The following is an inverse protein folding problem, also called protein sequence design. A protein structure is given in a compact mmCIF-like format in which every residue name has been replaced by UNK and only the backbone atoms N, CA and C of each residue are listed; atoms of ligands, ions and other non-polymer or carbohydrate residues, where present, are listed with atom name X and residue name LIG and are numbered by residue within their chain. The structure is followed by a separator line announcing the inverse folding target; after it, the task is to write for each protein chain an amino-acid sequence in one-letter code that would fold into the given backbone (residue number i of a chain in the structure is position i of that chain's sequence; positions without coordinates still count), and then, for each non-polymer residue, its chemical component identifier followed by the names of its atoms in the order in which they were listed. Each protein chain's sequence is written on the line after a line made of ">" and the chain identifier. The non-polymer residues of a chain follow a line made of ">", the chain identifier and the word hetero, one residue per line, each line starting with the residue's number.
data_IF_659685193893
#
_entry.id   IF_659685193893
#
_cell.length_a   1.000
_cell.length_b   1.000
_cell.length_c   1.000
_cell.angle_alpha   90.00
_cell.angle_beta   90.00
_cell.angle_gamma   90.00
#
_symmetry.space_group_name_H-M   'P 1'
#
loop_
_entity.id
_entity.type
_entity.pdbx_description
1 polymer ?
#
# COMPACT_ATOMS: atom_id res chain seq x y z
N UNK A 1 4.11 12.71 14.54
CA UNK A 1 2.73 11.77 14.83
C UNK A 1 1.73 12.51 14.17
N UNK A 2 1.19 11.33 12.98
CA UNK A 2 0.62 10.99 11.88
C UNK A 2 -0.44 11.95 11.88
N UNK A 3 -0.97 12.90 11.32
CA UNK A 3 -2.20 13.45 10.85
C UNK A 3 -3.55 12.40 10.77
N UNK A 4 -4.69 12.95 11.17
CA UNK A 4 -5.55 11.57 10.62
C UNK A 4 -5.55 11.84 9.11
N UNK A 5 -5.41 12.36 8.78
CA UNK A 5 -5.44 12.44 6.74
C UNK A 5 -4.77 11.57 6.77
N UNK A 6 -3.37 11.09 7.09
CA UNK A 6 -2.43 10.28 6.87
C UNK A 6 -2.58 8.80 7.52
N UNK A 7 -3.18 8.71 8.37
CA UNK A 7 -3.69 7.51 8.91
C UNK A 7 -4.78 6.54 7.96
N UNK A 8 -6.02 7.39 7.50
CA UNK A 8 -7.14 7.31 6.52
C UNK A 8 -6.03 7.25 5.33
N UNK A 9 -5.05 7.33 4.72
CA UNK A 9 -4.68 7.13 3.71
C UNK A 9 -3.54 6.09 3.58
N UNK A 10 -3.12 5.67 4.61
CA UNK A 10 -2.46 4.67 4.99
C UNK A 10 -3.47 3.17 5.04
N UNK A 11 -4.52 3.57 5.83
CA UNK A 11 -5.59 2.23 5.79
C UNK A 11 -6.23 2.12 4.50
N UNK A 12 -6.34 2.95 3.63
CA UNK A 12 -6.93 3.01 2.37
C UNK A 12 -6.06 2.18 1.64
N UNK A 13 -5.22 2.30 1.85
CA UNK A 13 -3.31 2.02 0.09
C UNK A 13 -3.38 0.07 1.16
N UNK A 14 -3.41 -0.07 2.55
CA UNK A 14 -3.48 -1.26 2.64
C UNK A 14 -5.02 -2.01 2.56
N UNK A 15 -5.87 -1.28 2.70
CA UNK A 15 -7.36 -2.04 2.09
C UNK A 15 -7.03 -2.19 0.52
N UNK A 16 -6.88 -1.47 -0.73
CA UNK A 16 -6.57 -1.48 -1.77
C UNK A 16 -5.58 -2.71 -1.69
N UNK A 17 -4.28 -2.90 -1.24
CA UNK A 17 -3.05 -3.95 -1.30
C UNK A 17 -3.53 -5.17 -1.01
N UNK A 18 -5.12 -4.98 0.42
CA UNK A 18 -5.21 -5.95 0.81
C UNK A 18 -4.34 -6.69 1.95
N UNK A 19 -3.88 -5.92 3.03
CA UNK A 19 -2.81 -6.27 3.74
C UNK A 19 -3.53 -5.28 4.45
N UNK A 20 -3.02 -5.94 6.01
CA UNK A 20 -3.36 -5.46 7.36
C UNK A 20 -2.31 -5.46 8.32
N UNK A 21 -0.41 -4.49 7.30
CA UNK A 21 0.77 -4.23 8.15
C UNK A 21 0.29 -3.28 9.57
N UNK A 22 -0.35 -2.24 9.10
CA UNK A 22 -0.38 -1.50 10.67
C UNK A 22 -1.98 -1.42 10.82
N UNK A 23 -1.84 -1.20 12.07
CA UNK A 23 -2.86 -0.77 13.03
C UNK A 23 -3.29 0.52 12.77
N UNK A 24 -4.48 1.29 13.13
CA UNK A 24 -4.43 2.67 13.52
C UNK A 24 -3.54 3.38 14.40
N UNK A 25 -3.24 2.79 15.63
CA UNK A 25 -2.38 3.38 16.33
C UNK A 25 -0.95 3.30 16.21
N UNK A 26 -0.67 2.30 15.55
CA UNK A 26 0.74 2.52 14.71
C UNK A 26 0.50 3.61 14.01
N UNK A 27 0.20 3.66 13.05
CA UNK A 27 0.45 4.58 11.93
C UNK A 27 0.48 5.71 12.87
N UNK A 28 -1.14 6.09 13.74
CA UNK A 28 -0.73 7.43 14.53
C UNK A 28 0.63 7.80 15.04
N UNK A 29 1.39 6.97 15.51
CA UNK A 29 2.71 6.81 16.34
C UNK A 29 3.57 7.62 15.33
N UNK A 30 3.51 6.88 14.24
CA UNK A 30 4.76 7.13 13.44
C UNK A 30 4.92 8.74 13.45
N UNK A 31 6.66 9.12 13.18
CA UNK A 31 7.09 10.59 12.51
C UNK A 31 6.42 10.63 10.93
N UNK A 32 6.57 11.64 10.84
CA UNK A 32 6.31 12.37 9.22
C UNK A 32 7.06 11.82 8.60
N UNK A 33 8.27 11.21 8.77
CA UNK A 33 9.44 10.22 8.09
C UNK A 33 9.18 9.35 7.67
N UNK A 34 8.96 8.51 8.63
CA UNK A 34 8.26 6.75 8.91
C UNK A 34 6.77 7.00 7.96
N UNK A 35 5.93 7.58 8.26
CA UNK A 35 4.75 7.56 7.49
C UNK A 35 5.02 7.47 6.22
N UNK A 36 5.84 8.85 5.51
CA UNK A 36 6.29 8.85 4.29
C UNK A 36 6.51 7.54 4.03
N UNK A 37 7.74 6.68 3.90
CA UNK A 37 8.07 5.69 4.06
C UNK A 37 7.16 4.76 3.58
N UNK A 38 6.34 4.55 4.91
CA UNK A 38 5.41 3.58 4.77
C UNK A 38 4.13 4.02 3.46
N UNK A 39 3.91 4.87 2.92
CA UNK A 39 3.22 5.44 1.90
C UNK A 39 3.86 5.34 0.58
N UNK A 40 4.44 4.98 0.57
CA UNK A 40 5.51 5.22 -0.55
C UNK A 40 5.94 3.58 -0.68
N UNK A 41 6.28 2.88 -0.17
CA UNK A 41 6.58 1.22 0.09
C UNK A 41 5.04 0.88 -0.13
N UNK A 42 3.73 0.82 0.24
CA UNK A 42 2.75 0.65 -0.48
C UNK A 42 2.42 0.77 -1.53
N UNK A 43 2.44 2.19 -2.41
CA UNK A 43 2.44 2.19 -3.41
C UNK A 43 2.92 1.69 -4.29
N UNK A 44 4.53 1.55 -3.89
CA UNK A 44 5.28 0.82 -4.61
C UNK A 44 4.79 -0.80 -4.92
N UNK A 45 4.13 -1.52 -4.11
CA UNK A 45 3.50 -2.77 -3.65
C UNK A 45 2.58 -3.03 -4.56
N UNK A 46 1.49 -2.05 -4.38
CA UNK A 46 0.42 -2.01 -5.17
C UNK A 46 0.47 -2.27 -6.68
N UNK A 47 1.58 -1.06 -7.56
CA UNK A 47 2.02 -0.82 -9.14
C UNK A 47 2.69 -2.32 -8.94
N UNK A 48 3.13 -2.52 -8.40
CA UNK A 48 4.33 -4.14 -8.45
C UNK A 48 3.08 -5.27 -8.72
N UNK A 49 2.29 -5.40 -8.02
CA UNK A 49 0.82 -6.21 -8.14
C UNK A 49 0.09 -5.90 -9.59
N UNK A 50 -0.42 -4.82 -9.35
CA UNK A 50 -1.00 -4.22 -10.64
C UNK A 50 0.02 -4.80 -11.51
N UNK A 51 1.03 -4.50 -11.96
CA UNK A 51 2.06 -4.60 -13.30
C UNK A 51 1.83 -6.33 -13.59
N UNK A 52 2.05 -6.93 -12.84
CA UNK A 52 2.46 -8.38 -12.16
C UNK A 52 0.71 -9.01 -12.97
N UNK A 53 -0.01 -8.26 -12.71
CA UNK A 53 -1.35 -9.20 -12.85
C UNK A 53 -1.44 -8.81 -14.26
N UNK A 54 -1.47 -6.98 -14.79
CA UNK A 54 -1.60 -6.83 -16.20
C UNK A 54 -0.38 -7.73 -17.09
N UNK A 55 0.70 -8.02 -16.71
CA UNK A 55 1.59 -9.09 -17.59
C UNK A 55 0.96 -10.20 -17.90
N UNK A 56 0.52 -10.98 -16.49
CA UNK A 56 -0.02 -12.03 -16.71
C UNK A 56 -1.53 -12.43 -17.16
N UNK A 57 -2.43 -11.20 -17.53
CA UNK A 57 -3.48 -11.10 -18.08
C UNK A 57 -3.14 -10.94 -19.97
N UNK A 58 -2.08 -10.50 -20.47
CA UNK A 58 -1.64 -10.42 -21.43
C UNK A 58 -1.11 -11.91 -22.14
N UNK A 59 -0.38 -13.30 -21.24
CA UNK A 59 0.13 -14.35 -21.64
C UNK A 59 -0.16 -15.62 -21.00
N UNK A 60 -1.15 -16.22 -20.93
CA UNK A 60 -1.09 -17.51 -21.42
C UNK A 60 -0.73 -17.48 -23.04
N UNK A 61 -0.37 -17.56 -24.15
CA UNK A 61 -0.30 -17.94 -24.96
C UNK A 61 -1.47 -19.58 -25.07
N UNK A 62 -2.33 -19.77 -25.71
CA UNK A 62 -2.98 -20.92 -25.07
C UNK A 62 -2.34 -22.34 -25.69
N UNK A 63 -2.41 -22.70 -24.15
CA UNK A 63 -1.72 -24.33 -24.28
C UNK A 63 -2.39 -25.54 -25.15
#
# INVERSE_FOLDING_TARGET
>A
MATDKQVKYVQSLQEQYGAEDYTEIEIKSMSHNEISIVIDELKKAIAEDELYNECMSYGLPNQ
#
